data_IF_268950552422
#
_entry.id   IF_268950552422
#
_cell.length_a   1.000
_cell.length_b   1.000
_cell.length_c   1.000
_cell.angle_alpha   90.00
_cell.angle_beta   90.00
_cell.angle_gamma   90.00
#
_symmetry.space_group_name_H-M   'P 1'
#
loop_
_entity.id
_entity.type
_entity.pdbx_description
1 polymer ?
#
# COMPACT_ATOMS: atom_id res chain seq x y z
N UNK A 1 -0.34 3.02 13.49
CA UNK A 1 -0.44 1.47 12.82
C UNK A 1 0.07 1.73 11.39
N UNK A 2 -0.42 2.10 10.14
CA UNK A 2 -0.42 2.49 8.81
C UNK A 2 1.12 2.69 8.69
N UNK A 3 1.98 3.61 9.26
CA UNK A 3 3.46 3.75 9.27
C UNK A 3 4.35 2.54 9.50
N UNK A 4 4.38 1.90 10.47
CA UNK A 4 4.42 0.51 10.36
C UNK A 4 4.32 -0.74 9.48
N UNK A 5 2.89 -0.44 9.13
CA UNK A 5 2.90 -1.68 7.99
C UNK A 5 3.73 -1.25 6.77
N UNK A 6 3.42 0.11 6.47
CA UNK A 6 4.21 0.47 5.30
C UNK A 6 5.86 -0.02 4.92
N UNK A 7 6.38 0.38 6.28
CA UNK A 7 8.03 0.18 6.57
C UNK A 7 8.10 -1.12 6.47
N UNK A 8 7.33 -1.72 7.72
CA UNK A 8 7.74 -3.05 8.41
C UNK A 8 7.31 -4.50 7.76
N UNK A 9 5.99 -4.10 6.95
CA UNK A 9 5.18 -5.30 6.69
C UNK A 9 5.20 -5.29 5.03
N UNK A 10 4.73 -4.37 4.54
CA UNK A 10 4.83 -4.02 2.96
C UNK A 10 6.21 -3.60 2.49
N UNK A 11 7.14 -3.13 3.35
CA UNK A 11 8.57 -2.48 2.41
C UNK A 11 8.46 -1.50 1.39
N UNK A 12 7.46 -1.02 1.62
CA UNK A 12 6.97 0.18 0.64
C UNK A 12 7.51 1.63 1.12
N UNK A 13 8.01 1.62 2.06
CA UNK A 13 8.21 3.08 2.21
C UNK A 13 9.58 3.12 3.47
N UNK A 14 9.58 4.41 3.74
CA UNK A 14 10.18 4.78 4.81
C UNK A 14 9.79 5.42 6.02
N UNK A 15 10.93 5.74 7.20
CA UNK A 15 10.12 6.16 7.81
C UNK A 15 11.39 7.65 8.52
N UNK A 16 10.57 8.42 8.48
CA UNK A 16 10.90 10.12 8.86
C UNK A 16 10.61 10.03 10.56
N UNK A 17 11.59 10.09 11.33
CA UNK A 17 11.52 10.46 12.60
C UNK A 17 10.72 11.83 12.99
N UNK A 18 9.91 11.94 14.24
CA UNK A 18 9.17 13.46 14.30
C UNK A 18 10.74 14.36 14.72
N UNK A 19 11.72 14.32 15.45
CA UNK A 19 12.31 14.82 16.02
C UNK A 19 13.23 15.25 14.72
N UNK A 20 13.45 14.65 13.85
CA UNK A 20 14.10 15.21 12.14
C UNK A 20 13.94 15.58 11.54
N UNK A 21 12.78 16.45 11.63
CA UNK A 21 11.41 17.23 10.08
C UNK A 21 12.14 18.25 9.91
N UNK A 22 13.58 18.61 10.11
CA UNK A 22 14.25 19.77 9.35
C UNK A 22 14.40 19.46 7.84
N UNK A 23 14.33 20.50 6.87
CA UNK A 23 14.50 20.62 5.56
C UNK A 23 15.89 19.76 5.22
N UNK A 24 16.98 19.25 5.78
CA UNK A 24 17.98 18.81 5.27
C UNK A 24 18.00 17.15 5.83
N UNK A 25 17.35 16.99 6.30
CA UNK A 25 17.04 15.70 6.70
C UNK A 25 15.84 15.23 5.51
N UNK A 26 15.07 15.95 5.38
CA UNK A 26 13.65 15.39 4.04
C UNK A 26 14.79 15.29 2.85
N UNK A 27 15.30 16.42 2.69
CA UNK A 27 16.23 16.02 1.36
C UNK A 27 17.04 14.96 1.78
N UNK A 28 17.63 14.59 2.83
CA UNK A 28 18.24 13.05 3.05
C UNK A 28 17.68 11.80 2.50
N UNK A 29 16.44 11.89 2.91
CA UNK A 29 15.53 10.99 2.89
C UNK A 29 15.02 10.87 1.69
N UNK A 30 14.63 11.84 0.85
CA UNK A 30 14.48 11.67 -0.38
C UNK A 30 15.31 10.95 -1.22
N UNK A 31 16.53 11.94 -1.41
CA UNK A 31 17.59 11.32 -1.87
C UNK A 31 18.27 9.88 -1.44
N UNK A 32 18.11 9.37 -0.55
CA UNK A 32 17.76 8.12 -0.13
C UNK A 32 16.99 7.17 -0.49
N UNK A 33 15.78 7.51 -0.56
CA UNK A 33 14.74 6.82 -0.86
C UNK A 33 14.69 6.22 -2.35
N UNK A 34 14.99 7.58 -3.54
CA UNK A 34 15.53 7.18 -4.68
C UNK A 34 16.52 6.06 -4.90
N UNK A 35 17.80 5.98 -4.45
CA UNK A 35 18.62 5.29 -4.40
C UNK A 35 18.31 4.03 -3.51
N UNK A 36 18.38 4.19 -2.63
CA UNK A 36 17.80 2.84 -1.73
C UNK A 36 16.94 1.60 -1.99
N UNK A 37 15.83 2.78 -2.28
CA UNK A 37 14.28 2.43 -2.62
C UNK A 37 14.55 1.68 -3.77
N UNK A 38 15.74 1.95 -4.97
CA UNK A 38 16.00 0.98 -5.84
C UNK A 38 16.82 0.28 -5.78
N UNK A 39 17.89 0.32 -4.80
CA UNK A 39 18.42 -0.96 -4.75
C UNK A 39 17.93 -1.93 -3.81
N UNK A 40 16.33 -1.93 -2.66
CA UNK A 40 16.40 -2.56 -1.71
C UNK A 40 15.04 -2.85 -2.63
N UNK A 41 14.66 -2.45 -3.84
CA UNK A 41 13.53 -3.41 -4.71
C UNK A 41 12.34 -2.87 -4.13
N UNK A 42 12.30 -1.70 -3.22
CA UNK A 42 11.40 -0.93 -3.04
C UNK A 42 10.07 -0.66 -3.71
N UNK A 43 10.72 -0.15 -4.81
CA UNK A 43 10.00 0.02 -6.23
C UNK A 43 9.29 -0.91 -6.80
N UNK A 44 9.60 -2.29 -6.56
CA UNK A 44 9.40 -3.68 -7.24
C UNK A 44 8.14 -4.11 -6.39
N UNK A 45 8.65 -3.67 -4.97
CA UNK A 45 7.29 -3.97 -4.49
C UNK A 45 6.08 -3.28 -4.37
N UNK A 46 6.44 -1.77 -4.21
CA UNK A 46 4.81 -1.08 -4.87
C UNK A 46 4.10 -1.29 -6.14
N UNK A 47 5.08 -1.85 -6.91
CA UNK A 47 4.53 -2.47 -8.38
C UNK A 47 3.59 -3.35 -8.18
N UNK A 48 4.07 -4.96 -7.33
CA UNK A 48 3.41 -5.96 -7.23
C UNK A 48 2.46 -5.54 -6.10
N UNK A 49 2.13 -4.27 -5.08
CA UNK A 49 0.85 -4.13 -4.61
C UNK A 49 -0.07 -3.88 -5.10
N UNK A 50 0.34 -2.72 -6.24
CA UNK A 50 -0.75 -2.05 -6.94
C UNK A 50 -1.25 -2.96 -8.22
N UNK A 51 -0.40 -4.12 -8.84
CA UNK A 51 -0.90 -5.23 -9.03
C UNK A 51 -1.99 -6.20 -8.62
N UNK A 52 -2.14 -6.33 -7.38
CA UNK A 52 -2.77 -7.18 -6.57
C UNK A 52 -3.94 -6.53 -5.98
N UNK A 53 -3.90 -4.86 -6.06
CA UNK A 53 -5.28 -4.09 -5.78
C UNK A 53 -5.95 -4.11 -7.09
N UNK A 54 -5.15 -4.27 -8.07
CA UNK A 54 -5.93 -4.33 -9.57
C UNK A 54 -6.45 -5.31 -9.58
N UNK A 55 -5.69 -6.60 -9.43
CA UNK A 55 -6.70 -8.15 -9.75
C UNK A 55 -7.75 -8.62 -8.76
N UNK A 56 -7.46 -7.82 -7.79
CA UNK A 56 -8.66 -7.99 -6.50
C UNK A 56 -10.05 -7.27 -6.48
N UNK A 57 -9.69 -6.26 -7.10
CA UNK A 57 -10.59 -5.28 -8.19
C UNK A 57 -11.20 -5.55 -9.35
N UNK A 58 -10.61 -6.37 -9.81
CA UNK A 58 -10.94 -6.96 -11.36
C UNK A 58 -12.53 -7.29 -11.37
N UNK A 59 -12.99 -7.78 -12.69
CA UNK A 59 -14.08 -8.47 -12.20
C UNK A 59 -14.67 -9.58 -11.46
N UNK A 60 -13.26 -10.55 -12.15
CA UNK A 60 -13.06 -12.10 -11.07
C UNK A 60 -12.50 -11.60 -10.06
N UNK A 61 -12.39 -10.67 -9.78
CA UNK A 61 -11.32 -10.45 -8.30
C UNK A 61 -11.83 -10.52 -7.02
N UNK A 62 -11.17 -10.86 -6.25
CA UNK A 62 -11.88 -11.34 -4.87
C UNK A 62 -12.52 -10.54 -3.68
N UNK A 63 -12.52 -8.88 -4.12
CA UNK A 63 -12.92 -7.72 -3.15
C UNK A 63 -14.39 -7.50 -4.38
N UNK A 64 -14.59 -7.73 -5.21
CA UNK A 64 -15.42 -7.71 -6.34
C UNK A 64 -16.76 -9.09 -5.97
N UNK A 65 -16.33 -9.86 -6.24
CA UNK A 65 -17.13 -11.12 -5.39
C UNK A 65 -17.55 -10.76 -4.05
N UNK A 66 -16.70 -10.43 -2.92
CA UNK A 66 -17.02 -9.96 -1.77
C UNK A 66 -18.20 -8.90 -1.35
N UNK A 67 -18.04 -8.12 -2.52
CA UNK A 67 -18.77 -6.80 -2.49
C UNK A 67 -20.53 -7.42 -3.40
N UNK A 68 -20.34 -8.26 -3.88
CA UNK A 68 -21.39 -9.08 -4.81
C UNK A 68 -22.19 -9.70 -3.84
N UNK A 69 -21.82 -10.53 -3.15
CA UNK A 69 -22.25 -11.32 -2.08
C UNK A 69 -22.86 -10.31 -0.99
N UNK A 70 -22.27 -8.97 -0.93
CA UNK A 70 -22.71 -8.74 0.22
C UNK A 70 -23.77 -7.77 0.20
N UNK A 71 -23.49 -7.48 -1.10
CA UNK A 71 -24.78 -6.28 -2.17
C UNK A 71 -26.07 -7.74 -2.21
N UNK A 72 -26.18 -8.99 -2.45
CA UNK A 72 -26.59 -10.11 -2.51
C UNK A 72 -27.20 -10.55 -1.09
N UNK A 73 -26.48 -10.39 0.10
CA UNK A 73 -27.42 -10.47 1.49
C UNK A 73 -27.81 -9.53 1.91
N UNK A 74 -27.78 -8.40 1.94
CA UNK A 74 -28.31 -7.27 1.84
C UNK A 74 -29.78 -7.15 1.44
N UNK A 75 -30.10 -7.55 -0.21
CA UNK A 75 -30.83 -7.58 -0.71
C UNK A 75 -31.99 -8.69 -0.19
N UNK A 76 -31.59 -9.77 0.10
CA UNK A 76 -32.23 -10.83 1.08
C UNK A 76 -33.33 -10.65 2.05
N UNK A 77 -33.36 -9.38 2.46
CA UNK A 77 -33.60 -8.92 3.38
C UNK A 77 -34.98 -7.85 3.55
N UNK A 78 -34.70 -7.33 2.27
CA UNK A 78 -35.84 -6.56 1.42
C UNK A 78 -36.90 -7.33 0.79
N UNK A 79 -37.16 -8.85 1.07
CA UNK A 79 -37.90 -9.63 0.42
C UNK A 79 -39.08 -10.37 1.71
#
# INVERSE_FOLDING_TARGET
VNARYIVDVWKVGMMLERSKMDRKEIERVIRSGMIDGMIDGMRERCLRWKERANVCLSQDGSSSKYLEKLASHILSFDY
#
